data_IF_010381998575
#
_entry.id   IF_010381998575
#
_cell.length_a   1.000
_cell.length_b   1.000
_cell.length_c   1.000
_cell.angle_alpha   90.00
_cell.angle_beta   90.00
_cell.angle_gamma   90.00
#
_symmetry.space_group_name_H-M   'P 1'
#
loop_
_entity.id
_entity.type
_entity.pdbx_description
1 polymer ?
#
# COMPACT_ATOMS: atom_id res chain seq x y z
N UNK A 1 -14.52 -2.72 22.47
CA UNK A 1 -13.98 -3.83 21.34
C UNK A 1 -13.70 -2.57 20.29
N UNK A 2 -14.73 -1.63 20.39
CA UNK A 2 -14.92 -1.16 19.13
C UNK A 2 -13.71 0.10 19.06
N UNK A 3 -13.29 1.16 19.98
CA UNK A 3 -12.33 2.15 20.16
C UNK A 3 -11.01 1.56 19.67
N UNK A 4 -10.34 0.52 19.82
CA UNK A 4 -9.33 0.01 19.40
C UNK A 4 -8.70 -0.02 17.69
N UNK A 5 -10.14 0.04 17.21
CA UNK A 5 -9.87 0.39 15.69
C UNK A 5 -10.18 1.63 14.82
N UNK A 6 -10.89 2.38 16.15
CA UNK A 6 -11.26 3.70 15.48
C UNK A 6 -10.13 4.59 14.91
N UNK A 7 -9.93 4.86 13.62
CA UNK A 7 -9.05 5.90 13.44
C UNK A 7 -9.78 7.31 13.71
N UNK A 8 -10.98 8.15 14.30
CA UNK A 8 -11.21 9.07 14.01
C UNK A 8 -10.07 10.15 15.20
N UNK A 9 -10.01 11.02 14.08
CA UNK A 9 -8.78 12.23 15.20
C UNK A 9 -7.43 11.91 14.40
N UNK A 10 -7.37 10.95 13.81
CA UNK A 10 -6.20 10.32 12.94
C UNK A 10 -6.04 11.07 11.57
N UNK A 11 -5.17 11.31 10.82
CA UNK A 11 -4.59 12.13 9.91
C UNK A 11 -3.78 10.43 8.81
N UNK A 12 -4.56 9.89 7.60
CA UNK A 12 -3.83 9.55 6.71
C UNK A 12 -3.59 10.14 5.71
N UNK A 13 -2.08 9.36 4.73
CA UNK A 13 -1.39 9.50 3.22
C UNK A 13 -1.60 8.41 2.92
N UNK A 14 -2.56 8.58 1.96
CA UNK A 14 -2.54 7.16 0.78
C UNK A 14 -1.32 7.34 -0.56
N UNK A 15 -0.11 6.99 -0.39
CA UNK A 15 0.63 7.20 -2.10
C UNK A 15 -0.24 6.04 -2.86
N UNK A 16 -0.38 6.61 -4.08
CA UNK A 16 -0.89 5.72 -5.04
C UNK A 16 -2.65 5.40 -4.82
N UNK A 17 -3.26 6.35 -3.77
CA UNK A 17 -4.27 6.22 -3.54
C UNK A 17 -5.48 6.50 -4.36
N UNK A 18 -5.52 6.57 -5.26
CA UNK A 18 -6.54 6.90 -7.17
C UNK A 18 -7.06 6.13 -7.36
N UNK A 19 -6.21 4.91 -7.71
CA UNK A 19 -7.21 3.35 -8.36
C UNK A 19 -6.85 2.08 -6.88
N UNK A 20 -7.63 1.10 -8.10
CA UNK A 20 -7.39 -0.75 -7.45
C UNK A 20 -7.29 -0.48 -5.58
N UNK A 21 -6.41 -1.13 -5.31
CA UNK A 21 -6.17 -1.35 -3.92
C UNK A 21 -5.76 -0.38 -3.27
N UNK A 22 -5.32 0.61 -4.05
CA UNK A 22 -4.88 2.07 -2.92
C UNK A 22 -6.00 2.71 -2.59
N UNK A 23 -6.96 3.28 -3.53
CA UNK A 23 -8.28 3.57 -3.45
C UNK A 23 -9.16 3.28 -2.55
N UNK A 24 -9.11 1.82 -2.24
CA UNK A 24 -10.17 1.48 -1.65
C UNK A 24 -9.60 1.23 -0.13
N UNK A 25 -8.26 1.11 -0.01
CA UNK A 25 -7.31 1.81 1.17
C UNK A 25 -8.11 2.78 1.68
N UNK A 26 -7.86 4.02 0.72
CA UNK A 26 -8.05 4.96 0.76
C UNK A 26 -9.50 5.43 1.72
N UNK A 27 -10.58 4.52 0.95
CA UNK A 27 -12.16 5.02 1.07
C UNK A 27 -12.22 3.98 2.36
N UNK A 28 -11.62 3.04 2.71
CA UNK A 28 -11.72 2.34 3.67
C UNK A 28 -11.31 2.83 5.39
N UNK A 29 -10.04 3.57 5.41
CA UNK A 29 -9.49 4.41 5.91
C UNK A 29 -10.67 5.86 6.57
N UNK A 30 -11.12 6.21 5.24
CA UNK A 30 -12.06 7.28 5.81
C UNK A 30 -13.19 7.04 6.55
N UNK A 31 -14.01 5.62 6.01
CA UNK A 31 -14.82 4.91 6.61
C UNK A 31 -14.54 4.57 8.10
N UNK A 32 -13.45 4.69 8.25
CA UNK A 32 -13.14 4.03 10.10
C UNK A 32 -12.76 5.21 10.49
N UNK A 33 -12.95 6.70 10.02
CA UNK A 33 -12.69 7.57 11.05
C UNK A 33 -12.01 8.51 10.52
N UNK A 34 -10.73 8.41 9.46
CA UNK A 34 -9.49 9.06 9.46
C UNK A 34 -10.07 9.84 8.29
N UNK A 35 -9.42 11.13 8.60
CA UNK A 35 -9.19 12.52 7.56
C UNK A 35 -7.87 11.92 6.87
N UNK A 36 -8.17 11.35 5.26
CA UNK A 36 -7.68 10.92 4.35
C UNK A 36 -7.34 11.60 3.10
N UNK A 37 -5.65 11.85 3.08
CA UNK A 37 -5.35 12.37 1.47
C UNK A 37 -5.17 10.98 0.76
N UNK A 38 -5.64 10.81 -0.45
CA UNK A 38 -5.36 9.42 -1.27
C UNK A 38 -5.04 10.33 -2.37
N UNK A 39 -3.91 10.11 -3.19
CA UNK A 39 -2.51 10.95 -3.94
C UNK A 39 -2.14 10.19 -5.57
N UNK A 40 -1.96 10.44 -6.23
CA UNK A 40 -1.12 9.87 -7.26
C UNK A 40 -1.04 10.74 -8.41
N UNK A 41 -0.39 10.19 -9.38
CA UNK A 41 0.07 11.26 -10.45
C UNK A 41 -0.92 11.97 -11.26
N UNK A 42 -2.43 11.21 -11.24
CA UNK A 42 -3.21 12.37 -12.17
C UNK A 42 -4.29 12.89 -11.28
N UNK A 43 -4.45 14.13 -11.47
CA UNK A 43 -5.29 15.23 -10.85
C UNK A 43 -6.12 14.94 -10.73
N UNK A 44 -6.87 14.67 -12.21
CA UNK A 44 -8.45 14.60 -12.06
C UNK A 44 -8.81 13.40 -11.29
N UNK A 45 -8.49 12.34 -11.08
CA UNK A 45 -8.62 10.88 -10.08
C UNK A 45 -8.06 11.10 -8.70
N UNK A 46 -7.24 12.30 -8.04
CA UNK A 46 -7.22 12.55 -7.30
C UNK A 46 -8.35 13.31 -6.75
N UNK A 47 -9.15 14.34 -7.43
CA UNK A 47 -9.91 15.00 -7.12
C UNK A 47 -11.02 14.48 -7.27
N UNK A 48 -11.63 13.27 -7.74
CA UNK A 48 -12.45 12.33 -8.03
C UNK A 48 -12.69 11.47 -6.50
N UNK A 49 -10.86 10.75 -5.59
CA UNK A 49 -11.13 10.46 -4.81
C UNK A 49 -11.27 11.37 -3.50
N UNK A 50 -11.28 12.19 -3.72
CA UNK A 50 -11.06 13.44 -2.75
C UNK A 50 -12.61 13.63 -2.72
N UNK A 51 -13.27 14.07 -3.35
CA UNK A 51 -14.45 14.46 -3.46
C UNK A 51 -15.44 12.99 -2.48
N UNK A 52 -15.17 11.66 -2.98
CA UNK A 52 -15.62 10.83 -2.42
C UNK A 52 -15.50 10.69 -0.75
N UNK A 53 -14.20 11.01 -0.20
CA UNK A 53 -13.62 10.97 1.17
C UNK A 53 -14.37 12.15 1.55
N UNK A 54 -14.97 13.49 1.54
CA UNK A 54 -15.58 14.61 1.91
C UNK A 54 -16.99 13.58 1.99
N UNK A 55 -17.49 13.10 0.81
CA UNK A 55 -18.66 12.46 0.64
C UNK A 55 -19.04 11.91 2.42
N UNK A 56 -18.08 11.47 3.01
CA UNK A 56 -17.67 10.72 3.73
C UNK A 56 -17.93 11.76 5.18
N UNK A 57 -17.73 12.93 5.08
CA UNK A 57 -17.53 13.85 6.24
C UNK A 57 -15.88 13.91 6.82
N UNK A 58 -15.07 13.50 5.99
CA UNK A 58 -13.91 13.25 6.75
C UNK A 58 -12.53 14.51 5.25
N UNK A 59 -12.28 15.08 6.59
CA UNK A 59 -11.03 16.67 5.35
C UNK A 59 -10.30 15.36 4.31
N UNK A 60 -9.99 16.35 3.31
CA UNK A 60 -8.92 15.99 2.58
C UNK A 60 -8.16 17.08 2.19
N UNK A 61 -6.86 16.37 1.24
CA UNK A 61 -6.49 17.47 0.24
C UNK A 61 -6.58 17.09 -0.86
N UNK A 62 -6.02 17.84 -1.91
CA UNK A 62 -5.91 17.79 -3.14
C UNK A 62 -4.78 18.15 -4.24
N UNK A 63 -3.77 16.96 -3.74
CA UNK A 63 -2.70 17.15 -4.37
C UNK A 63 -1.95 16.24 -5.15
N UNK A 64 -1.45 16.32 -6.42
CA UNK A 64 -1.09 15.29 -7.41
C UNK A 64 0.30 14.62 -6.88
N UNK A 65 0.79 13.46 -6.88
CA UNK A 65 2.31 13.28 -6.62
C UNK A 65 2.39 12.60 -6.92
N UNK A 66 4.04 12.66 -7.20
CA UNK A 66 4.97 11.18 -8.14
C UNK A 66 6.30 11.10 -7.05
N UNK A 67 6.01 9.65 -6.88
CA UNK A 67 6.82 8.62 -5.90
C UNK A 67 8.25 9.12 -6.35
N UNK A 68 8.20 9.29 -7.92
CA UNK A 68 9.62 9.28 -8.69
C UNK A 68 10.28 10.21 -8.25
N UNK A 69 9.97 11.57 -7.61
CA UNK A 69 10.26 12.71 -7.50
C UNK A 69 9.66 13.21 -5.44
N UNK A 70 11.20 13.44 -5.18
CA UNK A 70 11.94 13.71 -3.50
C UNK A 70 10.98 14.83 -3.49
N UNK A 71 10.92 16.37 -4.49
CA UNK A 71 10.16 17.28 -4.18
C UNK A 71 8.89 17.24 -4.09
N UNK A 72 8.02 16.61 -5.26
CA UNK A 72 6.80 16.25 -4.99
C UNK A 72 6.00 15.56 -3.92
N UNK A 73 7.23 14.83 -2.82
CA UNK A 73 6.80 13.85 -1.50
C UNK A 73 6.92 14.88 -0.82
N UNK A 74 7.73 15.96 -0.75
CA UNK A 74 8.06 17.08 0.47
C UNK A 74 6.96 17.88 0.22
N UNK A 75 6.69 18.25 -0.78
CA UNK A 75 4.93 18.70 -1.02
C UNK A 75 3.73 18.64 -0.87
N UNK A 76 4.01 17.48 -1.14
CA UNK A 76 2.64 16.40 -0.45
C UNK A 76 2.60 16.80 0.96
N UNK A 77 3.68 16.28 1.74
CA UNK A 77 3.51 15.88 3.16
C UNK A 77 3.41 17.80 3.89
N UNK A 78 3.87 18.75 3.22
CA UNK A 78 3.83 19.84 3.93
C UNK A 78 2.32 20.58 3.34
N UNK A 79 1.72 20.23 2.09
CA UNK A 79 0.27 20.24 2.18
C UNK A 79 -0.28 19.55 3.59
N UNK A 80 -0.43 18.36 3.07
CA UNK A 80 -1.28 17.63 4.59
C UNK A 80 -0.98 18.43 5.82
N UNK A 81 0.31 19.07 6.28
CA UNK A 81 0.44 19.64 7.53
C UNK A 81 0.07 20.54 7.52
N UNK A 82 0.06 21.31 6.53
CA UNK A 82 -0.89 22.74 6.54
C UNK A 82 -2.09 22.43 6.69
N UNK A 83 -2.78 21.21 5.68
CA UNK A 83 -4.27 21.63 5.83
C UNK A 83 -5.00 20.68 6.61
N UNK A 84 -4.47 19.77 7.03
CA UNK A 84 -4.80 18.81 8.27
C UNK A 84 -4.04 18.30 9.40
N UNK A 85 -3.09 18.91 9.73
CA UNK A 85 -2.33 19.01 11.25
C UNK A 85 -1.03 17.52 10.93
N UNK A 86 -1.17 16.88 11.92
CA UNK A 86 0.12 15.85 12.05
C UNK A 86 -0.17 15.04 11.08
N UNK A 87 0.31 13.94 10.50
CA UNK A 87 0.25 12.74 9.41
C UNK A 87 0.71 11.58 10.33
N UNK A 88 -0.42 10.83 10.94
CA UNK A 88 -0.01 9.55 11.70
C UNK A 88 -0.08 8.80 11.26
N UNK A 89 -0.94 8.31 9.51
CA UNK A 89 -0.62 7.10 9.08
C UNK A 89 -0.26 7.08 7.75
N UNK A 90 0.56 6.90 7.23
CA UNK A 90 1.06 6.70 5.53
C UNK A 90 1.13 5.16 5.04
N UNK A 91 0.15 4.99 3.86
CA UNK A 91 0.22 4.03 3.12
C UNK A 91 0.89 4.15 1.45
N UNK A 92 1.81 3.63 1.29
CA UNK A 92 2.54 3.93 0.43
C UNK A 92 2.41 2.21 -0.48
N UNK A 93 1.29 2.52 -1.42
CA UNK A 93 0.26 1.66 -2.26
C UNK A 93 0.78 2.05 -3.84
N UNK A 94 1.61 2.82 -4.08
CA UNK A 94 2.15 3.25 -5.62
C UNK A 94 3.08 1.83 -5.66
N UNK A 95 2.68 1.53 -6.86
CA UNK A 95 3.15 0.23 -7.50
C UNK A 95 2.90 -0.02 -9.21
N UNK A 96 3.80 -0.89 -9.75
CA UNK A 96 3.92 -1.27 -10.98
C UNK A 96 4.20 -2.69 -11.57
N UNK A 97 3.44 -2.77 -12.55
CA UNK A 97 4.61 -4.73 -12.72
C UNK A 97 4.23 -4.44 -14.60
N UNK A 98 5.02 -5.18 -14.93
CA UNK A 98 5.63 -5.52 -16.19
C UNK A 98 5.53 -7.18 -16.66
N UNK A 99 4.58 -7.82 -17.49
CA UNK A 99 4.46 -9.05 -17.57
C UNK A 99 5.83 -9.47 -19.01
N UNK A 100 7.15 -9.46 -18.54
CA UNK A 100 8.07 -9.80 -20.10
C UNK A 100 8.71 -11.37 -19.38
N UNK A 101 9.42 -11.56 -20.51
CA UNK A 101 10.57 -12.83 -20.24
C UNK A 101 11.39 -12.62 -19.82
N UNK A 102 12.58 -12.49 -18.74
CA UNK A 102 13.27 -12.07 -18.39
C UNK A 102 14.82 -11.62 -18.71
N UNK A 103 15.24 -12.90 -19.77
CA UNK A 103 16.13 -12.26 -21.34
C UNK A 103 15.33 -11.58 -21.48
N UNK A 104 14.43 -10.76 -22.19
CA UNK A 104 13.83 -9.63 -22.82
C UNK A 104 13.70 -8.34 -22.05
N UNK A 105 13.82 -8.23 -21.16
CA UNK A 105 13.59 -7.30 -20.06
C UNK A 105 14.79 -6.35 -20.03
N UNK A 106 14.30 -4.99 -20.53
CA UNK A 106 15.50 -4.38 -20.45
C UNK A 106 15.55 -3.11 -19.44
N UNK A 107 16.82 -2.74 -19.02
CA UNK A 107 17.16 -1.83 -18.09
C UNK A 107 16.32 -1.05 -17.32
N UNK A 108 16.01 -0.22 -18.83
CA UNK A 108 14.75 0.88 -18.39
C UNK A 108 13.56 0.16 -17.37
N UNK A 109 13.44 -0.78 -17.91
CA UNK A 109 11.89 -1.76 -17.61
C UNK A 109 12.31 -2.04 -15.91
N UNK A 110 13.17 -2.51 -16.10
CA UNK A 110 13.37 -3.19 -14.45
C UNK A 110 13.92 -1.94 -13.53
N UNK A 111 14.80 -0.38 -13.95
CA UNK A 111 14.82 0.37 -13.17
C UNK A 111 13.64 1.29 -12.89
N UNK A 112 12.43 1.33 -13.94
CA UNK A 112 11.03 1.78 -13.79
C UNK A 112 10.11 1.22 -12.45
N UNK A 113 10.43 -0.32 -12.07
CA UNK A 113 9.62 -1.40 -11.65
C UNK A 113 10.16 -0.73 -10.26
N UNK A 114 11.60 -0.90 -9.98
CA UNK A 114 12.69 -0.91 -8.61
C UNK A 114 12.06 0.60 -8.77
N UNK A 115 12.46 1.66 -9.04
CA UNK A 115 12.22 2.98 -8.38
C UNK A 115 11.21 3.44 -8.30
N UNK A 116 10.02 2.92 -9.06
CA UNK A 116 8.39 3.39 -8.33
C UNK A 116 8.33 2.47 -7.17
N UNK A 117 7.95 1.10 -6.98
CA UNK A 117 7.72 -0.05 -6.37
C UNK A 117 8.37 0.22 -4.78
N UNK A 118 9.81 0.37 -5.26
CA UNK A 118 11.02 0.51 -3.75
C UNK A 118 11.41 1.22 -3.56
N UNK A 119 11.84 1.93 -4.22
CA UNK A 119 12.60 3.71 -4.00
C UNK A 119 11.48 4.41 -3.36
N UNK A 120 10.72 4.46 -4.86
CA UNK A 120 9.68 5.45 -4.21
C UNK A 120 8.89 5.28 -2.95
N UNK A 121 8.73 4.07 -2.62
CA UNK A 121 8.27 3.42 -0.91
C UNK A 121 9.02 4.43 0.23
N UNK A 122 10.40 3.87 -0.23
CA UNK A 122 11.71 4.46 0.95
C UNK A 122 11.20 6.15 0.76
N UNK A 123 11.31 6.58 -0.78
CA UNK A 123 11.30 8.17 -0.13
C UNK A 123 9.75 8.51 0.49
N UNK A 124 8.98 8.11 0.36
CA UNK A 124 7.44 8.51 0.73
C UNK A 124 7.69 8.50 2.46
N UNK A 125 8.12 7.58 3.27
CA UNK A 125 8.49 7.35 4.22
C UNK A 125 9.47 7.77 4.94
N UNK A 126 10.31 8.60 4.02
CA UNK A 126 11.62 9.41 4.49
C UNK A 126 10.95 10.29 4.66
N UNK A 127 10.00 10.99 3.60
CA UNK A 127 9.23 12.23 4.01
C UNK A 127 8.59 12.67 4.92
N UNK A 128 7.60 11.54 5.64
CA UNK A 128 7.21 11.66 6.57
C UNK A 128 7.46 11.22 8.14
N UNK A 129 8.25 10.19 7.88
CA UNK A 129 8.89 10.00 9.14
C UNK A 129 9.88 10.38 10.20
N UNK A 130 10.44 12.02 9.98
CA UNK A 130 10.93 12.92 10.51
C UNK A 130 10.01 13.40 11.41
N UNK A 131 8.58 13.64 10.81
CA UNK A 131 7.39 14.28 11.16
C UNK A 131 6.63 12.76 12.47
N UNK A 132 6.98 11.71 12.39
CA UNK A 132 6.53 11.13 13.08
C UNK A 132 7.61 10.58 14.67
N UNK A 133 8.65 10.79 13.89
CA UNK A 133 9.99 10.50 14.90
C UNK A 133 10.11 11.85 16.21
N UNK A 134 9.55 13.21 15.68
CA UNK A 134 9.42 14.40 16.52
C UNK A 134 8.02 14.02 17.58
N UNK A 135 7.33 13.47 17.13
CA UNK A 135 5.71 13.27 18.06
C UNK A 135 5.76 11.90 18.93
N UNK A 136 6.67 10.85 18.76
CA UNK A 136 6.79 9.84 19.22
C UNK A 136 5.81 8.65 19.08
N UNK A 137 5.46 9.10 17.27
CA UNK A 137 4.16 8.32 16.90
C UNK A 137 3.85 8.24 15.74
N UNK A 138 3.51 7.04 15.10
CA UNK A 138 3.21 7.28 13.04
C UNK A 138 3.37 5.15 12.97
N UNK A 139 2.36 5.34 12.09
CA UNK A 139 1.95 4.13 10.84
C UNK A 139 2.48 4.07 10.19
N UNK A 140 3.28 3.48 9.55
CA UNK A 140 3.33 2.91 7.95
C UNK A 140 3.28 1.66 7.60
N UNK A 141 2.63 2.02 6.36
CA UNK A 141 1.95 0.12 5.96
C UNK A 141 2.08 0.38 4.47
N UNK A 142 2.93 -0.64 4.10
CA UNK A 142 3.64 -0.86 2.71
C UNK A 142 2.48 -1.69 1.97
N UNK A 143 2.44 -1.93 0.54
CA UNK A 143 2.10 -3.12 -0.17
C UNK A 143 2.54 -3.61 -0.69
N UNK A 144 2.98 -4.85 -0.25
CA UNK A 144 3.68 -5.97 -0.35
C UNK A 144 3.04 -6.82 -2.15
N UNK A 145 3.46 -8.47 -1.69
CA UNK A 145 2.90 -9.09 -2.44
C UNK A 145 2.60 -10.42 -2.46
N UNK A 146 2.12 -11.15 -2.94
CA UNK A 146 2.38 -12.79 -2.50
C UNK A 146 3.91 -13.18 -3.42
N UNK A 147 4.43 -11.76 -4.31
CA UNK A 147 5.36 -12.00 -4.66
C UNK A 147 6.97 -11.53 -3.60
N UNK A 148 6.44 -11.77 -2.80
CA UNK A 148 7.41 -10.84 -1.30
C UNK A 148 7.46 -12.41 -1.18
N UNK A 149 7.53 -13.26 -1.30
CA UNK A 149 7.19 -14.97 -0.61
C UNK A 149 7.78 -15.74 -1.87
N UNK A 150 6.97 -16.06 -3.02
CA UNK A 150 6.98 -16.73 -3.76
C UNK A 150 7.68 -16.28 -5.73
N UNK A 151 8.45 -16.82 -6.19
CA UNK A 151 8.32 -16.35 -7.28
C UNK A 151 7.38 -16.50 -8.50
N UNK A 152 7.15 -15.83 -9.58
CA UNK A 152 5.78 -15.26 -10.56
C UNK A 152 7.39 -15.39 -11.81
N UNK A 153 6.43 -16.16 -12.23
CA UNK A 153 6.72 -16.53 -13.90
C UNK A 153 6.75 -14.96 -14.88
N UNK A 154 7.56 -14.38 -15.41
CA UNK A 154 7.89 -13.45 -16.18
C UNK A 154 7.44 -11.67 -15.45
N UNK A 155 7.99 -11.92 -14.31
CA UNK A 155 7.78 -10.36 -13.66
C UNK A 155 8.49 -10.56 -12.19
N UNK A 156 9.92 -10.59 -12.91
CA UNK A 156 11.47 -10.60 -12.31
C UNK A 156 11.60 -9.32 -11.64
N UNK A 157 11.41 -8.14 -11.98
CA UNK A 157 11.43 -7.00 -11.45
C UNK A 157 10.82 -6.64 -10.45
N UNK A 158 9.63 -6.98 -10.45
CA UNK A 158 8.25 -6.74 -9.72
C UNK A 158 8.59 -8.00 -8.19
N UNK A 159 9.12 -9.18 -8.54
CA UNK A 159 9.20 -10.29 -7.48
C UNK A 159 10.31 -9.71 -6.92
N UNK A 160 11.15 -9.45 -7.33
CA UNK A 160 12.33 -8.75 -6.66
C UNK A 160 12.13 -7.41 -6.20
N UNK A 161 11.27 -6.46 -6.57
CA UNK A 161 10.70 -5.00 -6.04
C UNK A 161 10.28 -5.39 -4.65
N UNK A 162 9.13 -6.75 -4.68
CA UNK A 162 7.92 -7.03 -3.50
C UNK A 162 8.36 -7.76 -2.54
N UNK A 163 9.81 -8.77 -2.79
CA UNK A 163 10.56 -8.99 -2.29
C UNK A 163 11.57 -8.29 -1.16
N UNK A 164 12.31 -7.43 -1.91
CA UNK A 164 13.07 -5.88 -1.17
C UNK A 164 11.72 -5.32 0.06
N UNK A 165 10.77 -5.29 -0.52
CA UNK A 165 9.65 -4.13 0.22
C UNK A 165 9.51 -5.05 1.36
N UNK A 166 9.98 -6.57 2.23
CA UNK A 166 9.78 -7.38 2.84
C UNK A 166 10.88 -6.82 3.88
N UNK A 167 12.21 -6.91 3.31
CA UNK A 167 13.54 -6.76 3.73
C UNK A 167 13.64 -4.99 4.31
N UNK A 168 12.86 -4.09 3.66
CA UNK A 168 12.82 -2.66 3.86
C UNK A 168 11.47 -2.59 5.25
N UNK A 169 10.75 -3.51 5.14
CA UNK A 169 9.54 -3.26 6.02
C UNK A 169 10.43 -3.65 7.03
N UNK A 170 10.85 -5.18 7.38
CA UNK A 170 11.75 -5.11 8.67
C UNK A 170 12.98 -4.04 8.98
N UNK A 171 13.53 -3.57 8.61
CA UNK A 171 14.63 -2.58 8.62
C UNK A 171 14.31 -1.42 9.13
N UNK A 172 13.18 -0.82 8.82
CA UNK A 172 12.70 0.27 9.31
C UNK A 172 11.80 0.14 10.37
N UNK A 173 11.25 -1.21 11.13
CA UNK A 173 10.66 -1.24 11.88
C UNK A 173 11.60 -0.91 13.48
N UNK A 174 12.91 -2.04 12.79
CA UNK A 174 13.60 -2.01 14.11
C UNK A 174 14.60 -0.48 14.54
N UNK A 175 14.99 0.03 13.34
CA UNK A 175 14.95 1.53 13.32
C UNK A 175 14.16 2.72 13.91
N UNK A 176 13.02 2.63 13.86
CA UNK A 176 12.11 3.51 13.62
C UNK A 176 10.92 3.21 15.28
N UNK A 177 11.50 1.75 15.30
CA UNK A 177 10.42 1.92 17.06
C UNK A 177 10.92 2.26 18.16
N UNK A 178 12.11 2.94 18.18
CA UNK A 178 12.27 3.40 19.47
C UNK A 178 11.79 5.02 19.64
N UNK A 179 10.97 5.10 18.30
CA UNK A 179 10.50 6.38 18.23
C UNK A 179 9.24 6.28 18.15
N UNK A 180 8.58 4.96 18.65
CA UNK A 180 6.88 4.91 18.84
C UNK A 180 6.17 4.38 17.15
N UNK A 181 6.99 4.65 16.10
CA UNK A 181 6.81 4.11 15.03
C UNK A 181 6.55 2.66 14.71
N UNK A 182 5.71 2.20 13.83
CA UNK A 182 5.18 1.32 13.45
C UNK A 182 5.85 1.06 12.25
N UNK A 183 6.59 -0.03 11.50
CA UNK A 183 6.31 -0.28 9.95
C UNK A 183 6.34 -1.35 9.42
N UNK A 184 4.98 -1.73 8.92
CA UNK A 184 4.35 -3.09 8.12
C UNK A 184 3.82 -3.18 7.15
N UNK A 185 3.38 -4.33 6.51
CA UNK A 185 3.11 -4.16 4.88
C UNK A 185 2.11 -5.22 4.76
N UNK A 186 0.96 -5.23 3.98
CA UNK A 186 -0.04 -5.43 3.60
C UNK A 186 0.70 -6.44 2.43
N UNK A 187 0.49 -8.04 2.21
CA UNK A 187 0.79 -8.93 1.23
C UNK A 187 -0.49 -8.98 0.35
N UNK A 188 -1.17 -8.97 -0.48
CA UNK A 188 -2.31 -9.87 -0.92
C UNK A 188 -2.17 -10.50 -1.85
N UNK A 189 -3.37 -11.30 -2.07
CA UNK A 189 -3.16 -12.17 -2.96
C UNK A 189 -3.59 -12.26 -4.39
N UNK A 190 -3.71 -12.56 -4.80
CA UNK A 190 -4.82 -12.10 -6.39
C UNK A 190 -5.97 -11.85 -6.45
N UNK A 191 -5.86 -10.19 -6.16
CA UNK A 191 -7.05 -9.31 -6.45
C UNK A 191 -7.52 -8.29 -7.90
N UNK A 192 -8.60 -8.37 -7.77
CA UNK A 192 -9.19 -8.02 -9.40
C UNK A 192 -9.00 -7.04 -9.38
N UNK A 193 -8.58 -6.25 -10.58
CA UNK A 193 -8.45 -4.58 -10.35
C UNK A 193 -8.50 -4.27 -12.05
N UNK A 194 -8.55 -2.87 -12.28
CA UNK A 194 -8.69 -2.65 -13.27
C UNK A 194 -6.77 -3.15 -14.28
N UNK A 195 -5.96 -2.99 -13.59
CA UNK A 195 -4.43 -3.72 -14.06
C UNK A 195 -4.95 -4.81 -14.94
N UNK A 196 -5.24 -6.13 -13.61
CA UNK A 196 -5.15 -7.33 -14.43
C UNK A 196 -6.22 -8.12 -14.75
N UNK A 197 -7.83 -7.26 -14.59
CA UNK A 197 -8.98 -7.76 -15.13
C UNK A 197 -8.64 -9.10 -16.19
N UNK A 198 -8.29 -8.42 -17.19
CA UNK A 198 -7.72 -9.16 -18.71
C UNK A 198 -7.34 -10.09 -18.84
N UNK A 199 -6.05 -10.17 -17.56
CA UNK A 199 -5.01 -11.26 -17.57
C UNK A 199 -5.67 -11.91 -16.77
N UNK A 200 -7.15 -11.71 -16.16
CA UNK A 200 -7.45 -12.71 -14.67
C UNK A 200 -8.67 -13.50 -16.05
N UNK A 201 -9.03 -13.13 -16.66
CA UNK A 201 -10.17 -14.33 -17.53
C UNK A 201 -8.89 -15.20 -17.92
N UNK A 202 -7.88 -14.99 -18.21
CA UNK A 202 -7.40 -15.89 -19.39
C UNK A 202 -6.58 -17.05 -18.49
N UNK A 203 -5.65 -18.00 -18.99
CA UNK A 203 -5.15 -19.60 -18.42
C UNK A 203 -4.76 -19.25 -16.93
N UNK A 204 -4.16 -18.25 -16.80
CA UNK A 204 -3.34 -17.50 -15.87
C UNK A 204 -4.10 -17.03 -14.43
N UNK A 205 -5.00 -16.53 -14.81
CA UNK A 205 -6.53 -16.50 -13.78
C UNK A 205 -6.94 -17.87 -13.10
N UNK A 206 -7.20 -18.61 -14.14
CA UNK A 206 -7.51 -19.78 -14.22
C UNK A 206 -6.02 -20.88 -12.85
N UNK A 207 -5.35 -20.68 -13.26
CA UNK A 207 -4.23 -21.21 -12.12
C UNK A 207 -4.41 -20.81 -10.73
N UNK A 208 -4.22 -19.50 -10.99
CA UNK A 208 -4.48 -19.02 -9.66
C UNK A 208 -5.75 -18.92 -8.83
N UNK A 209 -6.99 -19.23 -9.23
CA UNK A 209 -7.75 -19.61 -8.76
C UNK A 209 -7.49 -21.43 -8.58
N UNK A 210 -7.41 -22.22 -9.08
CA UNK A 210 -6.91 -23.32 -8.88
C UNK A 210 -5.88 -23.54 -7.42
N UNK A 211 -5.19 -22.54 -7.75
CA UNK A 211 -4.26 -22.79 -6.05
C UNK A 211 -4.56 -21.90 -5.29
N UNK A 212 -5.95 -21.06 -4.92
CA UNK A 212 -6.32 -20.44 -4.00
C UNK A 212 -7.30 -21.46 -3.56
N UNK A 213 -6.88 -21.63 -2.44
CA UNK A 213 -8.26 -22.38 -1.56
C UNK A 213 -9.57 -22.28 -1.17
N UNK A 214 -9.73 -20.43 -1.24
CA UNK A 214 -10.61 -19.90 -1.56
C UNK A 214 -11.99 -19.88 -2.90
N UNK A 215 -10.85 -20.28 -3.59
CA UNK A 215 -11.75 -20.42 -5.22
C UNK A 215 -12.01 -19.39 -5.87
N UNK A 216 -11.39 -17.89 -5.29
CA UNK A 216 -12.31 -16.72 -5.95
C UNK A 216 -11.17 -15.99 -5.80
N UNK A 217 -11.09 -14.78 -6.45
CA UNK A 217 -10.31 -13.59 -6.37
C UNK A 217 -10.38 -12.89 -5.63
N UNK A 218 -9.94 -12.18 -4.43
CA UNK A 218 -9.97 -11.23 -3.15
C UNK A 218 -11.08 -9.65 -4.16
N UNK A 219 -11.81 -9.16 -3.38
CA UNK A 219 -12.22 -7.91 -3.35
C UNK A 219 -11.28 -6.63 -2.95
N UNK A 220 -10.65 -5.70 -3.55
CA UNK A 220 -9.98 -4.58 -2.88
C UNK A 220 -10.90 -4.20 -1.35
N UNK A 221 -12.17 -4.45 -1.13
CA UNK A 221 -12.28 -4.05 0.01
C UNK A 221 -11.84 -4.91 0.95
N UNK A 222 -11.97 -6.51 0.74
CA UNK A 222 -11.24 -7.22 1.81
C UNK A 222 -10.03 -6.87 2.42
N UNK A 223 -9.42 -5.92 1.72
CA UNK A 223 -7.78 -5.54 2.48
C UNK A 223 -8.10 -4.38 3.86
N UNK A 224 -9.22 -3.53 3.56
CA UNK A 224 -9.52 -2.72 4.14
C UNK A 224 -9.06 -3.22 5.89
N UNK A 225 -10.01 -4.23 6.36
CA UNK A 225 -9.30 -4.79 7.60
C UNK A 225 -8.47 -4.58 7.96
N UNK A 226 -7.09 -5.04 6.89
CA UNK A 226 -5.99 -5.53 7.50
C UNK A 226 -5.22 -3.79 7.59
N UNK A 227 -5.64 -3.40 6.51
CA UNK A 227 -5.09 -1.70 6.70
C UNK A 227 -5.74 -0.93 7.89
N UNK A 228 -6.92 -1.16 8.51
CA UNK A 228 -7.11 -0.79 9.49
C UNK A 228 -6.78 -1.02 10.78
N UNK A 229 -6.25 -2.33 10.85
CA UNK A 229 -5.85 -3.27 12.00
C UNK A 229 -4.85 -2.34 12.09
N UNK A 230 -3.98 -2.25 11.27
CA UNK A 230 -2.42 -2.23 11.48
C UNK A 230 -2.34 -0.11 10.82
N UNK A 231 -2.82 0.19 10.80
CA UNK A 231 -2.88 2.31 11.41
C UNK A 231 -3.82 2.28 12.51
N UNK A 232 -4.05 0.94 13.25
CA UNK A 232 -5.34 1.31 14.46
C UNK A 232 -4.17 0.85 15.81
N UNK A 233 -4.89 1.38 16.92
CA UNK A 233 -3.77 0.99 18.03
C UNK A 233 -4.82 -0.25 18.57
N UNK A 234 -4.84 -1.12 18.16
CA UNK A 234 -4.53 -2.87 17.58
C UNK A 234 -3.51 -3.47 17.19
N UNK A 235 -2.89 -2.39 16.69
CA UNK A 235 -1.45 -2.87 16.38
C UNK A 235 0.02 -2.32 17.08
N UNK A 236 -0.62 -1.72 17.89
CA UNK A 236 0.40 -1.39 18.58
C UNK A 236 1.90 -1.91 19.04
N UNK A 237 1.34 -2.74 19.15
CA UNK A 237 2.99 -4.29 19.43
C UNK A 237 3.09 -4.67 18.35
N UNK A 238 2.69 -4.11 16.79
CA UNK A 238 3.00 -5.16 15.81
C UNK A 238 3.73 -4.13 14.60
N UNK A 239 4.94 -4.68 14.89
CA UNK A 239 5.86 -3.97 13.91
C UNK A 239 6.65 -4.99 12.82
N UNK A 240 6.73 -4.72 11.74
CA UNK A 240 7.70 -5.57 10.84
C UNK A 240 7.39 -6.81 10.05
N UNK A 241 5.99 -6.77 10.28
CA UNK A 241 5.36 -7.98 10.01
C UNK A 241 4.87 -7.61 7.97
N UNK A 242 4.59 -8.97 7.86
CA UNK A 242 3.97 -8.86 6.48
C UNK A 242 2.50 -9.49 6.42
N UNK A 243 1.57 -8.51 6.59
CA UNK A 243 0.27 -9.50 6.95
C UNK A 243 -0.67 -10.08 5.59
N UNK A 244 -0.43 -11.31 4.99
CA UNK A 244 -0.81 -12.05 3.82
C UNK A 244 -2.65 -11.86 4.06
N UNK A 245 -2.80 -11.41 2.95
CA UNK A 245 -4.49 -11.36 2.66
C UNK A 245 -4.25 -11.76 1.30
N UNK A 246 -4.44 -13.03 0.77
CA UNK A 246 -4.30 -14.18 0.16
C UNK A 246 -5.26 -15.45 -0.36
N UNK A 247 -6.68 -15.71 0.46
CA UNK A 247 -7.53 -16.54 0.32
C UNK A 247 -6.70 -18.16 0.31
N UNK A 248 -5.89 -17.94 1.43
CA UNK A 248 -4.96 -19.20 1.64
C UNK A 248 -4.36 -19.72 0.51
N UNK A 249 -3.53 -19.20 -0.55
CA UNK A 249 -2.57 -19.44 -1.53
C UNK A 249 -1.34 -19.59 -1.17
N UNK A 250 -0.83 -18.64 -0.53
CA UNK A 250 0.66 -19.10 0.67
C UNK A 250 0.61 -20.31 1.73
N UNK A 251 -0.80 -20.71 1.88
CA UNK A 251 -0.81 -21.48 3.11
C UNK A 251 -0.80 -22.97 3.02
N UNK A 252 -1.23 -22.57 1.40
CA UNK A 252 -1.38 -24.27 0.74
C UNK A 252 -0.61 -24.72 -0.20
N UNK A 253 -0.60 -26.31 0.00
CA UNK A 253 0.59 -26.76 -0.69
C UNK A 253 -0.25 -28.05 -2.17
N UNK A 254 -1.40 -28.16 -1.81
CA UNK A 254 -2.32 -29.33 -2.31
C UNK A 254 -3.43 -28.79 -2.42
N UNK A 255 -3.98 -28.73 -3.30
CA UNK A 255 -5.62 -28.17 -3.07
C UNK A 255 -6.56 -29.13 -4.23
N UNK A 256 -6.37 -30.49 -3.62
CA UNK A 256 -7.00 -31.53 -4.04
C UNK A 256 -6.89 -32.59 -3.69
#
# INVERSE_FOLDING_TARGET
MGACFDLAGRTAVVVGGTTGIGRALALGLADAGADVVATGRRKAMVDEVAALIESKGRRTARIATDVGDTASLNALRDECVSSLGAVDIVVAAAGITKRVASVEMTDLEWDQIIETNLTGMMRTYRAFAPGMIARGQGRLIGIGSLASFVGLMEVAAYTASKSAVAGLTRALAIEWAPHGITVNAIAPGVFETDLNREILKGPRGQEFLMRTPMRRFGRTEELVGAAVYLASDAASFVTGQLLVVDGGLLASAVNV
#
